data_IF_283826214513
#
_entry.id   IF_283826214513
#
_cell.length_a   1.000
_cell.length_b   1.000
_cell.length_c   1.000
_cell.angle_alpha   90.00
_cell.angle_beta   90.00
_cell.angle_gamma   90.00
#
_symmetry.space_group_name_H-M   'P 1'
#
loop_
_entity.id
_entity.type
_entity.pdbx_description
1 polymer ?
#
# COMPACT_ATOMS: atom_id res chain seq x y z
N UNK A 1 14.69 -8.71 1.41
CA UNK A 1 15.80 -7.40 1.82
C UNK A 1 14.36 -6.28 1.56
N UNK A 2 14.34 -4.94 2.01
CA UNK A 2 13.46 -4.29 2.06
C UNK A 2 14.08 -3.14 2.01
N UNK A 3 13.50 -2.32 0.83
CA UNK A 3 14.23 -0.84 1.12
C UNK A 3 13.09 -0.19 0.45
N UNK A 4 13.00 1.23 1.30
CA UNK A 4 11.85 2.20 0.57
C UNK A 4 12.47 3.59 -0.27
N UNK A 5 11.87 4.39 -0.76
CA UNK A 5 11.87 5.27 -2.23
C UNK A 5 10.62 6.59 -1.55
N UNK A 6 10.83 7.35 -1.64
CA UNK A 6 10.47 8.88 -1.73
C UNK A 6 10.37 9.10 -2.90
N UNK A 7 9.00 9.57 -3.61
CA UNK A 7 9.05 10.66 -4.64
C UNK A 7 8.91 11.95 -4.55
N UNK A 8 10.10 12.84 -4.95
CA UNK A 8 10.62 13.92 -4.94
C UNK A 8 9.58 14.66 -5.44
N UNK A 9 9.16 16.05 -4.77
CA UNK A 9 8.09 16.47 -4.79
C UNK A 9 6.59 16.53 -4.64
N UNK A 10 6.55 14.99 -3.94
CA UNK A 10 4.94 14.20 -3.98
C UNK A 10 5.09 14.06 -2.62
N UNK A 11 4.79 15.00 -1.38
CA UNK A 11 4.64 14.79 -0.33
C UNK A 11 3.30 13.64 -0.10
N UNK A 12 3.77 12.83 1.08
CA UNK A 12 2.57 11.66 1.11
C UNK A 12 2.42 10.38 0.48
N UNK A 13 3.83 10.49 -0.94
CA UNK A 13 4.01 9.36 -1.29
C UNK A 13 4.75 8.40 -1.31
N UNK A 14 5.06 7.32 -1.01
CA UNK A 14 5.78 6.00 -0.30
C UNK A 14 5.54 4.92 -1.37
N UNK A 15 7.06 4.38 -1.71
CA UNK A 15 6.95 3.18 -2.28
C UNK A 15 7.95 2.46 -1.58
N UNK A 16 7.67 0.77 -1.22
CA UNK A 16 8.09 0.00 -0.56
C UNK A 16 8.92 -1.42 -1.92
N UNK A 17 10.05 -1.68 -1.62
CA UNK A 17 9.95 -3.14 -1.80
C UNK A 17 10.79 -3.62 -1.04
N UNK A 18 10.14 -5.09 -1.37
CA UNK A 18 10.61 -6.14 -0.36
C UNK A 18 10.73 -7.52 -1.35
N UNK A 19 11.89 -8.26 -1.09
CA UNK A 19 12.68 -9.40 -1.75
C UNK A 19 12.65 -10.57 -1.10
N UNK A 20 12.11 -11.58 -1.31
CA UNK A 20 11.77 -12.87 -0.32
C UNK A 20 11.27 -13.74 -1.05
N UNK A 21 11.21 -15.08 -0.78
CA UNK A 21 10.62 -16.24 -1.63
C UNK A 21 9.01 -15.61 -1.75
N UNK A 22 8.73 -16.39 -3.00
CA UNK A 22 7.30 -15.99 -3.59
C UNK A 22 6.16 -16.31 -2.26
N UNK A 23 6.07 -17.45 -1.71
CA UNK A 23 5.56 -18.01 -0.60
C UNK A 23 5.67 -17.21 0.80
N UNK A 24 6.72 -16.38 1.09
CA UNK A 24 6.59 -15.95 2.27
C UNK A 24 5.77 -14.09 1.73
N UNK A 25 6.45 -13.87 0.51
CA UNK A 25 5.72 -12.37 0.43
C UNK A 25 4.54 -12.61 0.42
N UNK A 26 3.59 -13.46 -0.28
CA UNK A 26 2.25 -14.12 -0.66
C UNK A 26 1.47 -13.85 0.97
N UNK A 27 2.25 -14.77 1.89
CA UNK A 27 2.20 -14.93 3.39
C UNK A 27 1.76 -13.58 3.93
N UNK A 28 3.04 -12.89 3.61
CA UNK A 28 2.43 -11.40 4.60
C UNK A 28 1.91 -10.67 3.48
N UNK A 29 1.36 -10.95 2.59
CA UNK A 29 0.24 -9.79 1.84
C UNK A 29 -1.16 -10.39 2.14
N UNK A 30 -1.60 -12.05 2.42
CA UNK A 30 -2.67 -12.09 2.71
C UNK A 30 -2.73 -11.61 4.46
N UNK A 31 -2.05 -11.88 5.29
CA UNK A 31 -2.04 -11.53 6.83
C UNK A 31 -2.30 -10.36 6.58
N UNK A 32 -1.96 -8.71 5.69
CA UNK A 32 -2.26 -7.53 5.75
C UNK A 32 -3.48 -7.52 4.93
N UNK A 33 -4.36 -8.69 4.33
CA UNK A 33 -5.31 -8.59 3.51
C UNK A 33 -6.31 -8.98 4.66
N UNK A 34 -6.17 -9.84 5.44
CA UNK A 34 -7.01 -10.71 6.58
C UNK A 34 -6.73 -9.49 7.52
N UNK A 35 -6.17 -8.66 8.19
CA UNK A 35 -6.14 -8.01 8.87
C UNK A 35 -7.36 -7.02 9.12
N UNK A 36 -7.14 -6.59 7.29
CA UNK A 36 -7.59 -5.27 7.36
C UNK A 36 -9.53 -5.35 7.45
N UNK A 37 -9.22 -7.01 6.64
CA UNK A 37 -10.69 -7.36 6.81
C UNK A 37 -11.30 -7.91 8.37
N UNK A 38 -10.54 -8.50 8.77
CA UNK A 38 -11.16 -8.61 10.21
C UNK A 38 -11.47 -7.26 11.07
N UNK A 39 -10.44 -6.45 10.78
CA UNK A 39 -10.65 -5.09 11.46
C UNK A 39 -10.40 -3.73 10.65
N UNK A 40 -11.87 -3.61 10.17
CA UNK A 40 -11.62 -2.67 9.04
C UNK A 40 -11.83 -1.07 9.59
N UNK A 41 -11.93 -1.03 10.58
CA UNK A 41 -12.23 0.44 11.51
C UNK A 41 -10.90 0.12 13.09
N UNK A 42 -10.05 0.87 12.98
CA UNK A 42 -9.00 1.20 13.56
C UNK A 42 -8.82 2.46 13.78
N UNK A 43 -7.85 2.53 14.90
CA UNK A 43 -7.21 3.68 15.85
C UNK A 43 -5.75 3.54 15.08
N UNK A 44 -5.06 5.25 14.11
CA UNK A 44 -4.25 5.62 14.08
C UNK A 44 -3.81 6.60 14.99
N UNK A 45 -2.15 6.68 15.78
CA UNK A 45 -2.21 7.76 16.39
C UNK A 45 -1.38 8.93 15.66
N UNK A 46 -1.43 10.10 15.20
CA UNK A 46 -0.11 10.87 14.56
C UNK A 46 -0.23 11.84 15.56
N UNK A 47 1.11 12.10 15.80
CA UNK A 47 1.56 12.76 17.11
C UNK A 47 1.05 12.17 18.38
N UNK A 48 0.53 13.35 19.17
CA UNK A 48 -0.29 12.46 20.36
C UNK A 48 -1.84 12.25 20.02
N UNK A 49 -2.25 12.41 18.84
CA UNK A 49 -3.88 12.49 18.64
C UNK A 49 -4.57 10.96 17.75
N UNK A 50 -4.83 10.38 18.76
CA UNK A 50 -5.76 9.56 18.00
C UNK A 50 -6.32 9.75 16.88
N UNK A 51 -6.73 9.27 15.56
CA UNK A 51 -7.58 9.48 14.40
C UNK A 51 -8.11 8.39 14.12
N UNK A 52 -9.75 8.29 13.88
CA UNK A 52 -10.16 7.11 13.74
C UNK A 52 -9.83 6.56 12.11
N UNK A 53 -10.06 5.47 11.71
CA UNK A 53 -9.58 5.21 10.09
C UNK A 53 -10.25 3.82 9.76
N UNK A 54 -10.72 4.32 8.44
CA UNK A 54 -11.50 2.96 8.37
C UNK A 54 -10.87 2.67 6.63
N UNK A 55 -10.71 1.19 6.83
CA UNK A 55 -9.66 0.29 5.52
C UNK A 55 -11.27 0.27 4.71
N UNK A 56 -11.29 0.09 2.97
CA UNK A 56 -11.90 -0.66 2.53
C UNK A 56 -11.13 -1.50 1.20
N UNK A 57 -11.70 -2.38 1.15
CA UNK A 57 -10.68 -3.15 0.04
C UNK A 57 -10.91 -2.80 -1.42
N UNK A 58 -10.23 -2.28 -2.17
CA UNK A 58 -10.50 -2.11 -3.83
C UNK A 58 -9.98 -2.62 -4.94
N UNK A 59 -10.69 -2.75 -5.63
CA UNK A 59 -10.24 -3.71 -7.15
C UNK A 59 -8.48 -3.01 -7.41
N UNK A 60 -7.79 -3.70 -7.64
CA UNK A 60 -6.57 -3.56 -8.47
C UNK A 60 -6.84 -4.33 -9.99
N UNK A 61 -6.23 -3.35 -11.00
CA UNK A 61 -5.82 -3.96 -11.92
C UNK A 61 -5.28 -4.94 -12.32
N UNK A 62 -5.48 -6.35 -13.33
CA UNK A 62 -4.55 -7.11 -13.68
C UNK A 62 -2.89 -6.94 -13.36
N UNK A 63 -2.28 -7.09 -12.48
CA UNK A 63 -0.13 -6.46 -12.46
C UNK A 63 -0.03 -7.79 -11.52
N UNK A 64 1.05 -8.27 -12.00
CA UNK A 64 2.12 -8.98 -11.06
C UNK A 64 1.24 -9.94 -11.36
N UNK A 65 1.93 -11.20 -10.31
CA UNK A 65 1.16 -12.51 -9.44
C UNK A 65 0.46 -12.66 -8.93
N UNK A 66 0.49 -11.33 -8.05
CA UNK A 66 -0.42 -11.54 -6.74
C UNK A 66 -0.68 -10.05 -6.77
N UNK A 67 -1.65 -9.40 -6.18
CA UNK A 67 -2.34 -8.23 -5.96
C UNK A 67 -3.08 -7.71 -4.64
N UNK A 68 -2.89 -7.02 -4.04
CA UNK A 68 -4.30 -6.28 -3.10
C UNK A 68 -4.26 -5.07 -3.02
N UNK A 69 -5.43 -4.10 -2.76
CA UNK A 69 -5.33 -2.64 -2.76
C UNK A 69 -6.16 -2.13 -1.72
N UNK A 70 -5.65 -1.76 -0.78
CA UNK A 70 -7.00 -1.06 -0.04
C UNK A 70 -6.80 0.77 -0.01
N UNK A 71 -8.22 1.07 0.31
CA UNK A 71 -8.18 2.73 0.64
C UNK A 71 -8.15 2.66 2.41
N UNK A 72 -8.01 4.09 2.76
CA UNK A 72 -7.78 4.45 4.22
C UNK A 72 -8.59 5.46 4.01
N UNK A 73 -9.67 6.07 4.79
CA UNK A 73 -10.21 6.97 5.33
C UNK A 73 -9.99 7.23 6.49
N UNK A 74 -9.16 8.38 6.84
CA UNK A 74 -8.75 9.21 7.97
C UNK A 74 -9.15 10.08 8.67
N UNK A 75 -10.10 10.58 9.84
CA UNK A 75 -11.50 11.69 10.13
C UNK A 75 -10.77 11.96 11.29
N UNK A 76 -9.75 13.28 11.49
CA UNK A 76 -8.88 13.70 12.17
C UNK A 76 -9.22 15.38 12.47
N UNK A 77 -8.75 16.04 13.47
CA UNK A 77 -9.16 17.48 14.21
C UNK A 77 -8.97 18.51 12.27
N UNK A 78 -7.96 17.98 11.68
CA UNK A 78 -6.98 18.58 9.99
C UNK A 78 -8.50 18.21 9.30
N UNK A 79 -9.39 17.43 9.52
CA UNK A 79 -9.93 17.37 8.55
C UNK A 79 -10.08 15.64 7.78
N UNK A 80 -11.18 15.35 7.04
CA UNK A 80 -10.80 13.46 6.19
C UNK A 80 -9.42 13.95 5.07
N UNK A 81 -8.68 12.69 5.77
CA UNK A 81 -7.67 12.41 4.61
C UNK A 81 -8.16 10.84 4.08
N UNK A 82 -7.67 10.98 2.46
CA UNK A 82 -7.76 9.28 1.90
C UNK A 82 -6.45 9.18 1.58
N UNK A 83 -6.07 7.79 1.80
CA UNK A 83 -4.87 7.10 1.36
C UNK A 83 -5.00 6.15 1.01
N UNK A 84 -4.99 5.66 -0.30
CA UNK A 84 -4.61 4.05 -1.15
C UNK A 84 -3.57 3.64 -0.54
N UNK A 85 -3.41 2.29 -0.29
CA UNK A 85 -2.78 1.37 -0.33
C UNK A 85 -2.43 0.05 -1.47
N UNK A 86 -1.51 0.42 -2.81
CA UNK A 86 -1.65 -0.73 -3.36
C UNK A 86 -0.43 -1.69 -2.97
N UNK A 87 -0.13 -3.30 -3.17
CA UNK A 87 1.10 -3.90 -2.64
C UNK A 87 0.66 -4.90 -4.06
N UNK A 88 1.67 -5.18 -4.99
CA UNK A 88 2.23 -6.25 -5.91
C UNK A 88 3.02 -7.04 -5.95
N UNK A 89 3.06 -8.36 -6.05
CA UNK A 89 4.43 -9.65 -6.25
C UNK A 89 4.17 -9.90 -7.62
N UNK A 90 5.25 -10.01 -7.67
CA UNK A 90 5.88 -10.76 -8.95
C UNK A 90 7.36 -11.04 -8.98
N UNK A 91 7.42 -12.52 -8.97
CA UNK A 91 8.25 -13.69 -8.66
C UNK A 91 8.79 -13.04 -7.10
N UNK A 92 9.65 -13.28 -6.99
CA UNK A 92 10.77 -13.29 -5.49
C UNK A 92 10.78 -11.80 -5.56
N UNK A 93 10.17 -10.45 -5.50
CA UNK A 93 10.13 -8.80 -5.52
C UNK A 93 8.56 -8.90 -5.36
N UNK A 94 8.43 -7.90 -4.05
CA UNK A 94 6.95 -7.39 -3.82
C UNK A 94 7.01 -5.51 -3.96
N UNK A 95 6.03 -5.11 -4.18
CA UNK A 95 6.02 -3.23 -4.43
C UNK A 95 4.76 -3.01 -3.43
N UNK A 96 4.85 -2.38 -2.56
CA UNK A 96 3.89 -1.47 -1.84
C UNK A 96 4.07 0.30 -2.21
N UNK A 97 2.60 0.34 -2.74
CA UNK A 97 2.78 1.76 -3.24
C UNK A 97 1.80 2.55 -1.97
N UNK A 98 2.42 3.66 -1.65
CA UNK A 98 0.73 4.25 -0.59
C UNK A 98 1.06 5.27 -0.67
N UNK A 99 -0.46 6.30 -0.73
CA UNK A 99 0.07 7.55 -1.04
C UNK A 99 -1.31 8.00 -0.91
N UNK A 100 -1.53 9.36 -1.67
CA UNK A 100 -2.92 10.49 -2.21
C UNK A 100 -3.73 9.10 -3.37
N UNK A 101 -4.53 9.07 -3.77
CA UNK A 101 -5.19 8.33 -4.51
C UNK A 101 -4.80 8.73 -6.00
N UNK A 102 -4.88 9.37 -5.95
CA UNK A 102 -4.52 10.19 -7.95
C UNK A 102 -2.59 9.88 -7.79
N UNK A 103 -1.75 9.59 -7.11
CA UNK A 103 -0.45 9.72 -6.92
C UNK A 103 -0.40 8.21 -6.98
N UNK A 104 -0.80 7.40 -6.25
CA UNK A 104 -0.86 5.87 -6.53
C UNK A 104 -1.31 5.21 -7.85
N UNK A 105 -2.05 5.70 -8.29
CA UNK A 105 -2.95 5.37 -9.70
C UNK A 105 -1.46 5.76 -10.97
N UNK A 106 -1.51 7.36 -10.27
CA UNK A 106 -0.56 7.69 -11.38
C UNK A 106 1.41 6.72 -11.82
N UNK A 107 1.09 6.65 -10.44
CA UNK A 107 2.85 5.90 -10.58
C UNK A 107 2.93 3.94 -10.37
N UNK A 108 1.67 3.09 -10.20
CA UNK A 108 1.39 2.00 -9.91
C UNK A 108 2.13 1.32 -11.12
N UNK A 109 1.88 1.65 -12.28
CA UNK A 109 2.31 0.71 -13.55
C UNK A 109 4.08 1.13 -13.60
N UNK A 110 4.66 2.07 -13.46
CA UNK A 110 5.78 2.40 -13.62
C UNK A 110 7.18 1.98 -11.91
N UNK A 111 6.26 1.70 -10.92
CA UNK A 111 6.67 1.24 -10.17
C UNK A 111 6.80 0.13 -10.56
N UNK A 112 5.54 -0.75 -11.01
CA UNK A 112 5.90 -2.26 -11.10
C UNK A 112 7.10 -2.46 -12.77
N UNK A 113 7.14 -1.76 -13.11
CA UNK A 113 8.20 -1.93 -14.54
C UNK A 113 9.97 -2.11 -13.34
N UNK A 114 9.91 -1.27 -12.52
CA UNK A 114 10.75 -1.59 -11.82
C UNK A 114 11.46 -3.08 -11.44
N UNK A 115 10.24 -3.70 -11.18
CA UNK A 115 10.56 -5.17 -10.33
C UNK A 115 10.10 -5.75 -11.59
N UNK A 116 9.98 -5.72 -12.90
CA UNK A 116 9.65 -6.52 -14.09
C UNK A 116 10.84 -6.20 -15.01
N UNK A 117 12.33 -6.48 -14.68
CA UNK A 117 13.22 -6.46 -15.65
C UNK A 117 13.21 -7.88 -16.18
N UNK A 118 13.30 -7.72 -17.76
CA UNK A 118 13.30 -8.59 -18.42
C UNK A 118 15.05 -9.76 -17.64
#
# INVERSE_FOLDING_TARGET
MKTGFAYAGEAGMREELDSDSPTALSAQLHTLCDAYAACPSFTITSGSSPIGAKAVKITVPELGDERYGVTVTMSGPGGTMIMKQIAIRKGNVSVLLMGSPGLVDHHIEKALSKITTD
#
